data_IF_114956127794
#
_entry.id   IF_114956127794
#
_cell.length_a   1.000
_cell.length_b   1.000
_cell.length_c   1.000
_cell.angle_alpha   90.00
_cell.angle_beta   90.00
_cell.angle_gamma   90.00
#
_symmetry.space_group_name_H-M   'P 1'
#
loop_
_entity.id
_entity.type
_entity.pdbx_description
1 polymer ?
#
# COMPACT_ATOMS: atom_id res chain seq x y z
N UNK A 1 -6.10 13.30 2.53
CA UNK A 1 -4.85 13.77 2.53
C UNK A 1 -5.02 14.92 2.28
N UNK A 2 -6.20 16.03 2.07
CA UNK A 2 -6.12 17.48 2.13
C UNK A 2 -6.22 18.17 3.46
N UNK A 3 -5.97 17.38 4.61
CA UNK A 3 -6.34 18.23 5.84
C UNK A 3 -4.44 18.42 6.80
N UNK A 4 -3.67 17.51 5.59
CA UNK A 4 -1.98 17.34 6.46
C UNK A 4 -2.08 16.41 7.66
N UNK A 5 -2.85 16.11 8.18
CA UNK A 5 -2.87 14.95 9.39
C UNK A 5 -1.83 14.32 9.64
N UNK A 6 -1.39 13.67 8.29
CA UNK A 6 -0.28 12.98 8.14
C UNK A 6 0.82 13.19 8.33
N UNK A 7 1.18 14.46 7.90
CA UNK A 7 2.16 14.75 7.88
C UNK A 7 2.37 15.20 9.44
N UNK A 8 1.83 15.06 10.21
CA UNK A 8 2.01 15.90 11.75
C UNK A 8 2.14 14.25 12.58
N UNK A 9 1.63 13.35 11.97
CA UNK A 9 2.28 12.05 12.24
C UNK A 9 3.65 11.53 11.98
N UNK A 10 4.19 12.44 11.04
CA UNK A 10 5.39 11.92 10.48
C UNK A 10 6.37 13.34 11.42
N UNK A 11 6.13 14.00 11.75
CA UNK A 11 6.93 14.51 12.90
C UNK A 11 7.94 14.39 13.73
N UNK A 12 7.68 13.16 14.60
CA UNK A 12 8.10 12.23 15.45
C UNK A 12 9.30 11.42 14.49
N UNK A 13 9.15 11.16 13.54
CA UNK A 13 9.68 9.86 12.69
C UNK A 13 10.68 10.74 12.03
N UNK A 14 11.05 11.88 11.68
CA UNK A 14 12.02 12.67 11.03
C UNK A 14 13.03 12.41 11.46
N UNK A 15 13.50 12.13 12.59
CA UNK A 15 14.92 11.90 12.69
C UNK A 15 15.69 9.73 11.95
N UNK A 16 14.62 9.78 12.12
CA UNK A 16 14.69 8.23 11.58
C UNK A 16 14.68 7.81 10.01
N UNK A 17 14.02 8.72 9.54
CA UNK A 17 13.34 8.73 8.14
C UNK A 17 14.64 9.55 7.17
N UNK A 18 15.01 9.90 7.43
CA UNK A 18 16.33 10.51 7.18
C UNK A 18 17.36 9.79 7.03
N UNK A 19 17.56 9.37 8.20
CA UNK A 19 18.65 9.17 8.99
C UNK A 19 19.17 7.92 8.66
N UNK A 20 17.90 6.97 8.68
CA UNK A 20 17.69 5.69 8.16
C UNK A 20 17.20 5.06 6.85
N UNK A 21 16.81 6.09 5.98
CA UNK A 21 16.09 5.19 4.77
C UNK A 21 16.61 6.99 3.94
N UNK A 22 16.92 7.77 4.66
CA UNK A 22 16.82 9.55 3.33
C UNK A 22 15.73 9.73 2.97
N UNK A 23 14.58 9.12 3.16
CA UNK A 23 13.33 9.58 2.67
C UNK A 23 13.03 11.05 3.49
N UNK A 24 12.15 11.95 2.68
CA UNK A 24 11.55 13.03 3.37
C UNK A 24 10.14 12.49 4.34
N UNK A 25 10.69 13.20 5.45
CA UNK A 25 9.25 12.69 6.87
C UNK A 25 7.69 12.41 5.86
N UNK A 26 7.55 13.35 5.02
CA UNK A 26 5.90 12.73 4.16
C UNK A 26 5.61 11.74 4.00
N UNK A 27 6.90 10.68 3.21
CA UNK A 27 6.81 9.78 2.18
C UNK A 27 6.99 8.93 2.88
N UNK A 28 7.92 8.87 4.18
CA UNK A 28 7.73 7.81 5.13
C UNK A 28 6.06 7.67 5.92
N UNK A 29 5.65 8.62 6.33
CA UNK A 29 4.84 8.41 6.99
C UNK A 29 3.52 7.83 5.70
N UNK A 30 3.91 8.29 4.92
CA UNK A 30 2.97 7.46 3.62
C UNK A 30 3.11 5.73 3.40
N UNK A 31 4.28 5.85 3.32
CA UNK A 31 4.85 4.23 3.36
C UNK A 31 4.31 3.62 4.55
N UNK A 32 4.79 4.01 6.01
CA UNK A 32 3.91 3.37 7.28
C UNK A 32 2.26 2.93 7.24
N UNK A 33 1.60 4.41 6.35
CA UNK A 33 0.02 4.73 6.40
C UNK A 33 -0.25 3.53 5.26
N UNK A 34 0.40 3.05 4.50
CA UNK A 34 0.30 1.93 3.46
C UNK A 34 0.29 0.53 4.04
N UNK A 35 1.33 0.49 4.67
CA UNK A 35 1.35 -0.78 5.40
C UNK A 35 0.63 -1.21 6.49
N UNK A 36 -0.69 -0.50 6.95
CA UNK A 36 -1.75 -0.42 7.63
C UNK A 36 -2.90 -0.69 6.82
N UNK A 37 -2.85 0.50 6.15
CA UNK A 37 -3.96 0.46 5.09
C UNK A 37 -4.17 -0.18 4.13
N UNK A 38 -3.43 -1.07 3.63
CA UNK A 38 -3.07 -1.91 2.68
C UNK A 38 -2.71 -1.08 1.26
N UNK A 39 -2.37 -2.23 0.26
CA UNK A 39 -1.77 -1.70 -0.98
C UNK A 39 -2.90 -0.85 -2.02
N UNK A 40 -4.00 -0.97 -1.78
CA UNK A 40 -5.13 -0.10 -2.70
C UNK A 40 -5.06 1.16 -2.22
N UNK A 41 -5.05 1.40 -1.18
CA UNK A 41 -4.31 3.04 -0.35
C UNK A 41 -3.26 3.51 -1.04
N UNK A 42 -2.17 2.78 -0.53
CA UNK A 42 -0.95 3.04 -0.62
C UNK A 42 -0.79 3.54 -2.14
N UNK A 43 -1.56 2.75 -3.18
CA UNK A 43 -1.16 3.32 -4.62
C UNK A 43 -1.81 4.65 -4.92
N UNK A 44 -3.55 4.49 -4.38
CA UNK A 44 -4.54 5.83 -4.73
C UNK A 44 -3.81 7.05 -4.53
N UNK A 45 -3.19 6.81 -3.12
CA UNK A 45 -2.43 8.29 -2.20
C UNK A 45 -1.14 8.20 -3.38
N UNK A 46 -0.43 7.99 -3.76
CA UNK A 46 0.71 8.09 -4.80
C UNK A 46 0.21 8.44 -5.89
N UNK A 47 -0.81 8.33 -6.28
CA UNK A 47 -1.28 8.96 -7.77
C UNK A 47 -1.76 9.98 -7.76
N UNK A 48 -2.66 9.83 -6.85
CA UNK A 48 -3.44 11.70 -6.33
C UNK A 48 -2.18 12.61 -6.06
N UNK A 49 -0.49 12.42 -5.66
CA UNK A 49 0.63 13.60 -5.46
C UNK A 49 0.83 13.30 -6.14
N UNK A 50 0.80 12.05 -7.06
CA UNK A 50 1.57 12.53 -8.88
C UNK A 50 0.86 13.09 -9.73
N UNK A 51 -0.27 13.50 -9.57
CA UNK A 51 -1.67 14.22 -10.59
C UNK A 51 -1.75 15.57 -9.96
N UNK A 52 -0.90 15.58 -8.56
CA UNK A 52 -0.66 16.82 -8.03
C UNK A 52 0.12 17.91 -8.35
N UNK A 53 1.41 17.33 -9.07
CA UNK A 53 2.40 17.61 -9.03
C UNK A 53 3.45 17.59 -8.50
N UNK A 54 3.02 17.01 -7.05
CA UNK A 54 3.80 17.10 -5.67
C UNK A 54 5.01 16.19 -5.87
N UNK A 55 4.87 15.04 -6.68
CA UNK A 55 5.63 14.14 -6.42
C UNK A 55 5.73 13.48 -8.15
N UNK A 56 7.04 13.44 -8.45
CA UNK A 56 7.45 12.94 -9.19
C UNK A 56 7.39 11.47 -10.02
N UNK A 57 6.86 11.15 -11.24
CA UNK A 57 6.48 9.77 -11.25
C UNK A 57 7.41 8.90 -11.61
N UNK A 58 9.02 9.15 -11.54
CA UNK A 58 9.96 8.52 -11.08
C UNK A 58 9.73 7.64 -9.37
N UNK A 59 9.96 8.96 -8.70
CA UNK A 59 10.11 8.58 -7.20
C UNK A 59 8.49 7.91 -6.91
N UNK A 60 7.04 8.42 -7.41
CA UNK A 60 6.37 7.37 -7.12
C UNK A 60 6.04 6.44 -7.54
N UNK A 61 6.79 6.01 -9.11
CA UNK A 61 7.26 4.12 -9.40
C UNK A 61 7.95 3.51 -8.13
N UNK A 62 8.93 4.39 -7.74
CA UNK A 62 10.43 3.53 -6.93
C UNK A 62 9.32 3.32 -5.55
N UNK A 63 8.67 4.89 -5.06
CA UNK A 63 7.84 4.50 -3.45
C UNK A 63 6.63 3.34 -3.93
N UNK A 64 5.71 2.99 -5.11
CA UNK A 64 4.91 2.34 -5.31
C UNK A 64 5.40 0.83 -4.70
N UNK A 65 6.97 0.55 -4.87
CA UNK A 65 7.32 -0.90 -4.51
C UNK A 65 7.52 -0.92 -3.41
N UNK A 66 7.53 -0.14 -2.46
CA UNK A 66 7.14 -0.65 -1.20
C UNK A 66 6.17 -0.44 -0.33
N UNK A 67 5.05 0.97 -1.02
CA UNK A 67 3.80 0.80 -0.66
C UNK A 67 2.99 -0.29 -0.95
N UNK A 68 3.76 -1.38 -1.38
CA UNK A 68 3.00 -2.13 -2.26
C UNK A 68 2.58 -3.57 -0.97
N UNK A 69 1.96 -3.57 -0.13
CA UNK A 69 2.45 -4.48 1.28
C UNK A 69 0.52 -5.02 1.71
N UNK A 70 0.59 -6.10 1.98
CA UNK A 70 -0.70 -6.67 2.36
C UNK A 70 -1.26 -6.01 3.64
N UNK A 71 -2.13 -5.05 3.68
CA UNK A 71 -2.68 -4.86 5.26
C UNK A 71 -2.71 -5.68 6.18
N UNK A 72 -3.03 -5.46 7.08
CA UNK A 72 -3.39 -6.82 8.63
C UNK A 72 -4.88 -7.22 8.67
N UNK A 73 -5.89 -6.51 7.73
CA UNK A 73 -7.32 -6.74 7.26
C UNK A 73 -7.41 -7.76 6.74
N UNK A 74 -6.53 -7.31 5.63
CA UNK A 74 -6.24 -9.00 4.49
C UNK A 74 -5.90 -10.19 4.92
N UNK A 75 -4.20 -9.59 6.06
CA UNK A 75 -3.51 -11.25 6.32
C UNK A 75 -4.97 -11.71 7.78
N UNK A 76 -5.54 -11.42 8.40
CA UNK A 76 -6.76 -11.91 9.32
C UNK A 76 -7.32 -12.89 8.54
N UNK A 77 -7.82 -11.99 7.82
CA UNK A 77 -9.12 -12.98 6.23
C UNK A 77 -8.38 -14.26 5.88
N UNK A 78 -6.91 -13.99 5.54
CA UNK A 78 -6.33 -15.31 4.77
C UNK A 78 -6.06 -16.41 5.65
N UNK A 79 -6.11 -15.79 6.85
CA UNK A 79 -5.51 -16.87 8.45
C UNK A 79 -6.86 -17.07 8.95
N UNK A 80 -7.71 -16.83 8.40
CA UNK A 80 -9.34 -17.12 9.25
C UNK A 80 -9.27 -18.58 9.60
N UNK A 81 -8.77 -19.49 8.19
CA UNK A 81 -9.12 -21.34 9.21
C UNK A 81 -7.54 -21.63 9.40
N UNK A 82 -7.11 -20.98 9.99
CA UNK A 82 -5.77 -21.58 10.45
C UNK A 82 -5.81 -21.56 12.01
N UNK A 83 -5.41 -22.72 13.12
CA UNK A 83 -5.52 -23.26 13.79
C UNK A 83 -4.56 -22.34 14.89
N UNK A 84 -3.37 -21.73 14.36
CA UNK A 84 -2.25 -20.57 15.00
C UNK A 84 -2.58 -19.64 14.91
N UNK A 85 -3.75 -19.11 14.02
CA UNK A 85 -4.31 -18.00 13.44
C UNK A 85 -3.07 -16.73 13.94
N UNK A 86 -3.18 -16.51 15.43
CA UNK A 86 -2.39 -14.87 16.15
C UNK A 86 -0.84 -15.20 15.92
N UNK A 87 -0.32 -16.56 16.00
CA UNK A 87 1.48 -16.29 15.79
C UNK A 87 1.61 -16.12 14.15
N UNK A 88 1.14 -16.90 12.97
CA UNK A 88 1.03 -17.12 12.00
C UNK A 88 0.77 -15.65 11.96
N UNK A 89 -0.23 -14.49 12.03
CA UNK A 89 -0.66 -13.31 11.53
C UNK A 89 0.96 -12.46 12.35
N UNK A 90 1.22 -12.59 13.06
CA UNK A 90 2.70 -12.10 13.66
C UNK A 90 3.56 -11.95 12.73
N UNK A 91 3.64 -13.62 12.86
CA UNK A 91 5.08 -13.66 11.77
C UNK A 91 5.24 -13.17 10.61
N UNK A 92 4.05 -13.16 10.19
CA UNK A 92 3.63 -12.94 8.60
C UNK A 92 3.81 -11.56 8.25
N UNK A 93 2.95 -10.56 9.01
CA UNK A 93 2.93 -9.40 9.36
C UNK A 93 4.48 -9.06 9.59
N UNK A 94 4.72 -9.04 10.38
CA UNK A 94 6.46 -8.71 10.66
C UNK A 94 7.17 -9.47 9.71
N UNK A 95 7.22 -10.39 9.05
CA UNK A 95 8.52 -10.19 8.49
C UNK A 95 7.91 -9.61 6.76
N UNK A 96 6.91 -9.17 6.26
CA UNK A 96 6.33 -8.78 5.61
C UNK A 96 6.61 -7.02 5.37
N UNK A 97 6.51 -6.59 6.97
CA UNK A 97 6.97 -5.32 7.52
C UNK A 97 8.24 -4.92 7.00
N UNK A 98 9.03 -5.82 7.64
CA UNK A 98 10.56 -6.42 7.68
C UNK A 98 11.40 -6.07 6.12
N UNK A 99 10.77 -6.98 5.75
CA UNK A 99 11.31 -6.87 3.94
C UNK A 99 10.62 -5.96 3.33
N UNK A 100 9.60 -4.63 3.34
CA UNK A 100 9.44 -3.75 2.77
C UNK A 100 10.21 -2.80 3.40
N UNK A 101 10.64 -2.79 4.54
CA UNK A 101 11.69 -1.78 5.12
C UNK A 101 13.02 -1.87 4.82
N UNK A 102 13.41 -3.09 4.66
CA UNK A 102 14.71 -3.94 3.82
C UNK A 102 14.55 -2.99 2.53
N UNK A 103 13.91 -3.45 2.14
CA UNK A 103 13.59 -3.08 0.29
C UNK A 103 13.55 -0.76 0.26
N UNK A 104 12.80 -0.77 1.18
CA UNK A 104 12.78 0.74 1.11
C UNK A 104 14.37 1.48 1.69
N UNK A 105 15.24 0.63 2.43
CA UNK A 105 16.39 1.15 2.65
C UNK A 105 17.22 1.01 1.43
N UNK A 106 17.09 -0.17 0.68
CA UNK A 106 17.92 -0.79 -0.44
C UNK A 106 17.46 0.39 -1.36
N UNK A 107 16.17 0.70 -1.49
CA UNK A 107 15.92 1.52 -2.89
C UNK A 107 16.26 3.22 -2.84
N UNK A 108 16.57 3.58 -1.18
CA UNK A 108 16.40 5.07 -1.39
C UNK A 108 18.04 5.64 -0.76
N UNK A 109 18.21 4.30 0.13
CA UNK A 109 19.54 4.75 0.92
C UNK A 109 20.83 5.12 -0.82
N UNK A 110 20.62 4.63 -1.79
CA UNK A 110 21.63 5.53 -2.70
C UNK A 110 21.23 6.59 -3.54
N UNK A 111 19.76 6.50 -3.73
CA UNK A 111 19.39 7.89 -4.44
C UNK A 111 17.83 8.04 -3.48
N UNK A 112 17.94 9.38 -2.55
CA UNK A 112 17.27 10.28 -1.75
C UNK A 112 16.42 10.49 -2.75
N UNK A 113 14.96 10.83 -2.29
CA UNK A 113 13.81 11.43 -2.70
C UNK A 113 13.87 13.25 -2.17
N UNK A 114 14.01 13.59 -3.66
CA UNK A 114 13.59 15.37 -3.08
C UNK A 114 12.32 15.54 -1.86
N UNK A 115 12.61 16.59 -1.64
CA UNK A 115 11.21 16.95 -0.81
C UNK A 115 10.39 17.70 -1.67
N UNK A 116 8.86 17.57 -0.96
CA UNK A 116 7.86 17.94 -1.79
C UNK A 116 7.73 19.51 -2.24
N UNK A 117 7.99 19.53 -3.80
CA UNK A 117 8.37 20.78 -4.47
C UNK A 117 7.30 21.98 -3.70
N UNK A 118 5.74 21.77 -3.29
CA UNK A 118 5.15 22.48 -2.44
C UNK A 118 5.51 22.09 -0.56
N UNK A 119 5.72 22.82 -0.21
CA UNK A 119 6.38 22.65 1.74
C UNK A 119 4.84 23.42 2.35
N UNK A 120 4.32 24.27 1.11
CA UNK A 120 3.13 25.29 2.12
C UNK A 120 1.61 24.42 2.21
N UNK A 121 1.63 23.05 3.10
CA UNK A 121 0.58 22.46 3.55
C UNK A 121 0.52 23.01 4.60
N UNK A 122 -0.06 23.90 4.60
CA UNK A 122 -1.31 24.69 5.89
C UNK A 122 -1.71 24.18 6.28
N UNK A 123 -1.44 23.25 7.34
CA UNK A 123 -2.77 22.33 8.58
C UNK A 123 -4.14 22.69 8.32
N UNK A 124 -4.55 22.38 7.36
CA UNK A 124 -5.92 23.22 7.33
C UNK A 124 -7.07 22.39 8.52
N UNK A 125 -7.55 23.03 9.06
CA UNK A 125 -8.24 22.45 10.11
C UNK A 125 -9.55 21.19 9.58
N UNK A 126 -9.12 20.00 10.61
CA UNK A 126 -10.02 19.09 10.37
C UNK A 126 -11.55 19.65 10.53
N UNK A 127 -12.36 19.29 9.43
CA UNK A 127 -13.56 20.29 9.09
C UNK A 127 -14.35 18.75 8.93
N UNK A 128 -16.08 19.03 9.39
CA UNK A 128 -16.94 17.38 9.18
C UNK A 128 -17.34 16.92 7.70
N UNK A 129 -16.53 18.32 6.87
CA UNK A 129 -16.81 18.40 5.59
C UNK A 129 -15.78 17.51 4.87
N UNK A 130 -14.45 17.47 4.88
CA UNK A 130 -13.30 16.80 5.46
C UNK A 130 -13.30 15.47 4.85
N UNK A 131 -14.22 14.63 6.69
CA UNK A 131 -14.58 13.64 6.91
C UNK A 131 -15.71 13.17 5.77
N UNK A 132 -16.56 13.84 5.56
CA UNK A 132 -17.61 13.03 4.78
C UNK A 132 -16.98 12.87 2.83
N UNK A 133 -16.34 13.89 2.86
CA UNK A 133 -15.31 13.60 1.52
C UNK A 133 -14.33 12.35 1.65
N UNK A 134 -13.67 11.60 2.43
CA UNK A 134 -13.11 10.76 2.86
C UNK A 134 -14.25 9.74 3.07
N UNK A 135 -14.76 9.63 3.36
CA UNK A 135 -15.88 8.56 3.52
C UNK A 135 -16.41 7.64 2.53
N UNK A 136 -17.07 9.13 1.35
CA UNK A 136 -17.42 8.86 0.41
C UNK A 136 -16.70 8.77 -0.72
N UNK A 137 -15.07 9.18 -0.70
CA UNK A 137 -14.08 8.28 -1.70
C UNK A 137 -13.50 7.22 -1.03
N UNK A 138 -13.14 6.94 -0.07
CA UNK A 138 -12.97 5.33 0.45
C UNK A 138 -14.61 4.51 0.27
N UNK A 139 -15.61 4.98 0.18
CA UNK A 139 -17.17 4.08 -0.25
C UNK A 139 -16.66 3.53 -1.73
N UNK A 140 -16.32 4.58 -2.36
CA UNK A 140 -16.07 4.83 -4.22
C UNK A 140 -15.18 4.20 -4.30
N UNK A 141 -14.01 4.02 -3.82
CA UNK A 141 -12.74 2.55 -3.78
C UNK A 141 -13.02 1.58 -3.69
N UNK A 142 -14.07 1.58 -1.98
CA UNK A 142 -14.28 -0.17 -2.21
C UNK A 142 -15.52 -0.75 -2.84
N UNK A 143 -16.07 -0.19 -3.41
CA UNK A 143 -16.98 -0.33 -4.66
C UNK A 143 -16.19 -1.13 -5.89
N UNK A 144 -15.03 0.22 -6.27
CA UNK A 144 -14.19 -0.48 -7.42
C UNK A 144 -13.43 -1.53 -7.19
N UNK A 145 -12.66 -1.86 -5.91
CA UNK A 145 -11.75 -3.32 -5.79
C UNK A 145 -12.98 -4.76 -5.54
N UNK A 146 -14.09 -4.25 -4.75
CA UNK A 146 -15.21 -5.23 -5.08
C UNK A 146 -15.57 -5.92 -6.42
N UNK A 147 -16.10 -4.91 -7.19
CA UNK A 147 -16.00 -5.23 -8.68
C UNK A 147 -14.95 -5.68 -9.33
N UNK A 148 -13.54 -5.18 -9.06
CA UNK A 148 -12.70 -6.09 -9.30
C UNK A 148 -12.51 -7.77 -9.26
N UNK A 149 -12.72 -7.46 -7.61
CA UNK A 149 -12.48 -8.71 -6.99
C UNK A 149 -13.79 -10.07 -7.19
N UNK A 150 -14.94 -9.30 -7.64
CA UNK A 150 -15.88 -10.07 -8.24
C UNK A 150 -15.70 -10.43 -9.68
N UNK A 151 -15.14 -9.73 -10.38
CA UNK A 151 -14.77 -10.01 -11.80
C UNK A 151 -13.83 -11.21 -12.22
N UNK A 152 -12.40 -10.70 -11.05
CA UNK A 152 -11.28 -12.07 -11.18
C UNK A 152 -12.01 -13.22 -10.73
N UNK A 153 -12.99 -13.17 -9.81
CA UNK A 153 -13.56 -14.49 -9.05
C UNK A 153 -14.21 -15.34 -10.01
N UNK A 154 -15.34 -14.19 -10.57
CA UNK A 154 -16.06 -15.07 -12.17
C UNK A 154 -15.18 -16.07 -12.99
N UNK A 155 -14.15 -15.04 -13.58
CA UNK A 155 -13.14 -15.62 -14.69
C UNK A 155 -12.11 -16.73 -13.80
N UNK A 156 -11.81 -16.84 -12.69
CA UNK A 156 -10.96 -17.95 -11.84
C UNK A 156 -12.40 -18.61 -12.05
N UNK A 157 -13.23 -18.38 -11.62
CA UNK A 157 -14.22 -19.82 -11.90
C UNK A 157 -14.73 -20.57 -13.13
N UNK A 158 -14.42 -19.41 -14.46
CA UNK A 158 -15.18 -19.85 -15.61
C UNK A 158 -13.87 -20.69 -16.26
N UNK A 159 -12.27 -20.39 -15.40
CA UNK A 159 -11.81 -21.06 -16.31
C UNK A 159 -11.07 -22.46 -15.42
N UNK A 160 -11.62 -22.37 -14.25
CA UNK A 160 -11.80 -23.61 -13.40
C UNK A 160 -13.06 -24.84 -14.12
N UNK A 161 -14.31 -24.31 -14.55
CA UNK A 161 -15.17 -25.25 -15.73
C UNK A 161 -14.82 -25.30 -16.50
N UNK A 162 -14.22 -24.67 -17.13
CA UNK A 162 -13.36 -24.90 -18.34
C UNK A 162 -12.27 -25.90 -18.48
N UNK A 163 -11.72 -26.44 -17.21
CA UNK A 163 -10.88 -27.45 -17.27
C UNK A 163 -9.16 -27.03 -17.22
N UNK A 164 -9.10 -25.17 -17.82
CA UNK A 164 -7.74 -24.56 -18.05
C UNK A 164 -6.72 -25.02 -16.99
N UNK A 165 -6.94 -25.02 -15.79
CA UNK A 165 -6.32 -25.22 -14.72
C UNK A 165 -5.70 -27.02 -14.29
N UNK A 166 -6.49 -27.70 -14.94
CA UNK A 166 -6.08 -29.28 -15.43
C UNK A 166 -5.10 -29.58 -16.10
N UNK A 167 -5.32 -28.91 -17.24
CA UNK A 167 -4.66 -28.87 -18.90
C UNK A 167 -3.38 -27.75 -18.17
N UNK A 168 -3.49 -26.84 -17.52
CA UNK A 168 -1.79 -26.34 -17.25
C UNK A 168 -1.04 -27.32 -16.04
N UNK A 169 -1.49 -27.79 -15.54
CA UNK A 169 -0.89 -28.45 -14.12
C UNK A 169 -0.53 -29.49 -15.23
N UNK A 170 -0.91 -30.60 -16.01
CA UNK A 170 -1.07 -31.53 -16.69
C UNK A 170 0.62 -31.59 -17.50
N UNK A 171 0.21 -30.22 -18.11
CA UNK A 171 1.39 -29.61 -18.83
C UNK A 171 2.54 -29.43 -18.50
N UNK A 172 2.55 -28.70 -17.29
CA UNK A 172 3.68 -28.30 -16.00
C UNK A 172 4.56 -29.92 -15.60
N UNK A 173 3.89 -31.23 -15.23
CA UNK A 173 4.08 -32.46 -14.73
C UNK A 173 4.45 -32.98 -16.09
N UNK A 174 4.14 -32.55 -17.09
CA UNK A 174 4.82 -33.17 -18.49
C UNK A 174 6.15 -32.62 -18.85
N UNK A 175 6.52 -32.13 -18.47
CA UNK A 175 7.92 -30.64 -18.55
C UNK A 175 8.90 -31.75 -17.44
N UNK A 176 8.66 -31.95 -16.49
CA UNK A 176 9.72 -32.40 -15.43
C UNK A 176 9.92 -33.80 -15.49
#
# INVERSE_FOLDING_TARGET
>A
LESGAWQALARPLRRFSIALFGLPESYFALFLLSQFAGYPVGASMLCTLTKQGVLSKEDASRLLCVCYGGGPAFLLGLLGTVSCRRTCFLLIFSANLFANLLLCFLLFHRKPISPPVNGNNAITPFSAQMLTFAVTSAGRTLLKLCGMILCFAALTGIFQAAGLFRCCTALMLSLI
#
